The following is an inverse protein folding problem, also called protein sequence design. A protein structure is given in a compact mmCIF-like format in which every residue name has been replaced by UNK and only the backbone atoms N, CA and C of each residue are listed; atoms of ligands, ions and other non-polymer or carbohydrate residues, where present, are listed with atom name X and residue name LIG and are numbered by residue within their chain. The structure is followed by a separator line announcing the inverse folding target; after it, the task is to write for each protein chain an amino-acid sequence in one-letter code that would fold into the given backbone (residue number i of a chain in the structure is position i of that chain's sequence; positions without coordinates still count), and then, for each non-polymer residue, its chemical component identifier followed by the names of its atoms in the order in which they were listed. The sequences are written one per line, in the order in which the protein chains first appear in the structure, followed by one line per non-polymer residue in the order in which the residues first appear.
data_IF_484386743576
#
_entry.id   IF_484386743576
#
_cell.length_a   1.000
_cell.length_b   1.000
_cell.length_c   1.000
_cell.angle_alpha   90.00
_cell.angle_beta   90.00
_cell.angle_gamma   90.00
#
_symmetry.space_group_name_H-M   'P 1'
#
loop_
_entity.id
_entity.type
_entity.pdbx_description
1 polymer ?
#
# COMPACT_ATOMS: atom_id res chain seq x y z
N UNK A 1 -16.09 -13.14 -30.59
CA UNK A 1 -15.09 -14.11 -29.64
C UNK A 1 -13.92 -12.79 -29.29
N UNK A 2 -14.12 -12.04 -28.31
CA UNK A 2 -12.95 -11.14 -27.91
C UNK A 2 -11.31 -12.06 -27.49
N UNK A 3 -10.49 -11.22 -28.22
CA UNK A 3 -9.22 -11.58 -28.83
C UNK A 3 -8.24 -11.56 -27.13
N UNK A 4 -7.39 -12.39 -27.02
CA UNK A 4 -6.80 -12.64 -25.56
C UNK A 4 -6.15 -11.12 -25.59
N UNK A 5 -5.38 -10.21 -26.26
CA UNK A 5 -4.79 -9.46 -25.70
C UNK A 5 -5.98 -7.76 -25.56
N UNK A 6 -7.24 -8.06 -25.87
CA UNK A 6 -8.17 -7.19 -25.91
C UNK A 6 -8.71 -7.79 -24.30
N UNK A 7 -8.99 -8.63 -23.61
CA UNK A 7 -8.94 -9.01 -22.14
C UNK A 7 -8.07 -8.66 -21.13
N UNK A 8 -6.83 -8.68 -21.85
CA UNK A 8 -5.06 -7.98 -21.06
C UNK A 8 -5.70 -6.49 -21.10
N UNK A 9 -6.08 -5.99 -21.61
CA UNK A 9 -6.15 -4.51 -21.83
C UNK A 9 -7.03 -3.95 -21.08
N UNK A 10 -8.49 -4.72 -21.11
CA UNK A 10 -9.61 -4.23 -19.70
C UNK A 10 -8.96 -4.51 -18.67
N UNK A 11 -8.48 -5.82 -18.20
CA UNK A 11 -7.71 -5.97 -17.11
C UNK A 11 -6.92 -4.70 -16.44
N UNK A 12 -6.06 -3.88 -17.46
CA UNK A 12 -5.08 -3.22 -17.07
C UNK A 12 -5.99 -2.21 -16.81
N UNK A 13 -7.58 -1.82 -17.88
CA UNK A 13 -7.73 -0.79 -17.12
C UNK A 13 -8.84 -0.43 -15.94
N UNK A 14 -9.07 -1.77 -15.58
CA UNK A 14 -9.77 -2.23 -13.85
C UNK A 14 -8.79 -1.88 -12.54
N UNK A 15 -7.26 -2.15 -13.48
CA UNK A 15 -6.20 -1.87 -12.50
C UNK A 15 -5.73 -0.88 -12.53
N UNK A 16 -5.79 0.26 -13.69
CA UNK A 16 -5.62 1.70 -13.14
C UNK A 16 -7.04 2.55 -12.46
N UNK A 17 -8.11 1.92 -13.00
CA UNK A 17 -9.19 2.35 -12.67
C UNK A 17 -9.40 1.92 -11.10
N UNK A 18 -9.10 1.18 -10.22
CA UNK A 18 -8.78 0.95 -8.47
C UNK A 18 -7.93 1.82 -8.38
N UNK A 19 -6.87 2.24 -8.98
CA UNK A 19 -5.52 2.81 -8.83
C UNK A 19 -6.14 4.83 -8.17
N UNK A 20 -6.74 5.08 -9.60
CA UNK A 20 -7.68 6.53 -9.22
C UNK A 20 -9.06 6.15 -8.53
N UNK A 21 -9.61 5.25 -8.03
CA UNK A 21 -10.63 5.82 -7.30
C UNK A 21 -9.74 5.68 -5.71
N UNK A 22 -8.86 4.83 -5.34
CA UNK A 22 -7.91 4.99 -4.33
C UNK A 22 -7.60 6.32 -4.60
N UNK A 23 -6.89 7.12 -5.50
CA UNK A 23 -6.20 8.50 -5.27
C UNK A 23 -7.39 9.23 -5.18
N UNK A 24 -8.70 9.03 -5.20
CA UNK A 24 -9.72 9.87 -4.84
C UNK A 24 -9.52 10.07 -3.42
N UNK A 25 -9.88 8.80 -2.67
CA UNK A 25 -10.57 8.44 -1.48
C UNK A 25 -8.80 8.85 -0.37
N UNK A 26 -7.58 9.47 -1.18
CA UNK A 26 -6.26 9.55 -0.32
C UNK A 26 -6.75 11.48 -0.57
N UNK A 27 -7.26 11.80 -1.68
CA UNK A 27 -7.39 13.46 -1.69
C UNK A 27 -8.85 14.22 -0.73
N UNK A 28 -9.47 12.99 -0.80
CA UNK A 28 -10.94 13.67 0.20
C UNK A 28 -10.04 13.48 1.70
N UNK A 29 -9.44 12.66 2.07
CA UNK A 29 -8.96 12.06 3.05
C UNK A 29 -8.25 13.26 3.72
N UNK A 30 -7.04 13.42 2.84
CA UNK A 30 -6.24 14.95 3.07
C UNK A 30 -7.26 15.86 3.39
N UNK A 31 -8.17 16.44 2.81
CA UNK A 31 -9.25 17.65 2.83
C UNK A 31 -9.72 17.13 4.05
N UNK A 32 -9.79 16.36 4.95
CA UNK A 32 -10.05 16.04 6.22
C UNK A 32 -12.05 15.86 6.12
N UNK A 33 -12.32 14.75 4.75
CA UNK A 33 -13.84 14.56 4.02
C UNK A 33 -13.71 13.23 4.27
N UNK A 34 -14.52 12.19 4.49
CA UNK A 34 -14.97 10.88 4.33
C UNK A 34 -14.03 10.34 2.91
N UNK A 35 -13.26 9.33 3.06
CA UNK A 35 -12.79 8.84 2.07
C UNK A 35 -13.54 7.01 1.91
N UNK A 36 -14.33 6.76 2.40
CA UNK A 36 -14.96 5.23 2.47
C UNK A 36 -15.41 4.98 1.29
N UNK A 37 -16.54 5.66 0.70
CA UNK A 37 -16.94 5.40 -0.48
C UNK A 37 -16.49 5.03 -1.82
N UNK A 38 -15.16 6.11 -1.55
CA UNK A 38 -14.11 6.19 -3.06
C UNK A 38 -13.52 4.80 -2.38
N UNK A 39 -12.82 4.54 -1.68
CA UNK A 39 -12.36 2.89 -0.79
C UNK A 39 -13.27 1.96 -1.37
N UNK A 40 -14.58 1.94 -0.90
CA UNK A 40 -15.50 0.91 -1.29
C UNK A 40 -15.62 0.64 -2.64
N UNK A 41 -15.42 1.87 -3.31
CA UNK A 41 -15.48 1.85 -5.20
C UNK A 41 -14.45 0.93 -5.74
N UNK A 42 -13.11 1.60 -5.06
CA UNK A 42 -11.74 0.44 -5.13
C UNK A 42 -11.81 -0.78 -4.80
N UNK A 43 -12.68 -1.13 -3.75
CA UNK A 43 -13.09 -2.47 -3.59
C UNK A 43 -14.10 -3.24 -4.39
N UNK A 44 -15.14 -2.68 -5.44
CA UNK A 44 -16.10 -2.60 -6.06
C UNK A 44 -15.19 -3.22 -7.80
N UNK A 45 -14.05 -2.70 -8.29
CA UNK A 45 -13.36 -2.92 -8.75
C UNK A 45 -12.50 -4.22 -9.19
N UNK A 46 -11.69 -4.29 -7.75
CA UNK A 46 -11.16 -5.38 -7.52
C UNK A 46 -11.92 -6.79 -7.46
N UNK A 47 -13.22 -6.98 -7.60
CA UNK A 47 -13.94 -8.04 -7.10
C UNK A 47 -14.39 -7.76 -8.97
N UNK A 48 -13.92 -7.34 -9.89
CA UNK A 48 -14.17 -7.08 -10.79
C UNK A 48 -13.00 -7.98 -11.57
N UNK A 49 -11.81 -7.28 -11.12
CA UNK A 49 -10.12 -7.74 -11.66
C UNK A 49 -10.52 -8.98 -11.21
N UNK A 50 -10.82 -9.35 -9.87
CA UNK A 50 -11.00 -10.92 -9.53
C UNK A 50 -11.82 -11.97 -10.72
N UNK A 51 -12.79 -11.24 -11.35
CA UNK A 51 -13.99 -12.59 -12.56
C UNK A 51 -13.27 -12.25 -13.53
N UNK A 52 -12.40 -11.22 -13.68
CA UNK A 52 -11.72 -11.13 -15.23
C UNK A 52 -10.20 -12.23 -15.32
N UNK A 53 -10.02 -12.53 -13.69
CA UNK A 53 -8.94 -13.57 -14.05
C UNK A 53 -9.48 -14.90 -13.94
N UNK A 54 -10.54 -15.43 -13.38
CA UNK A 54 -11.09 -16.61 -13.39
C UNK A 54 -11.56 -16.41 -15.11
N UNK A 55 -12.42 -15.31 -15.35
CA UNK A 55 -13.68 -15.78 -16.65
C UNK A 55 -12.77 -15.70 -17.79
N UNK A 56 -11.47 -14.72 -17.89
CA UNK A 56 -10.84 -14.51 -19.44
C UNK A 56 -8.87 -15.63 -19.16
N UNK A 57 -8.99 -16.36 -18.25
CA UNK A 57 -8.35 -16.54 -18.10
C UNK A 57 -6.56 -16.14 -19.12
N UNK A 58 -6.81 -14.69 -17.97
CA UNK A 58 -5.09 -14.07 -18.47
C UNK A 58 -4.02 -14.72 -17.72
N UNK A 59 -3.29 -14.61 -19.01
CA UNK A 59 -1.80 -15.18 -18.40
C UNK A 59 -0.89 -14.72 -17.20
N UNK A 60 -0.04 -15.20 -16.50
CA UNK A 60 0.62 -14.87 -15.12
C UNK A 60 1.31 -13.47 -15.82
N UNK A 61 1.64 -12.50 -16.81
CA UNK A 61 2.58 -12.09 -17.07
C UNK A 61 1.56 -10.65 -16.57
N UNK A 62 0.13 -11.01 -17.35
CA UNK A 62 -0.74 -10.12 -17.29
C UNK A 62 -1.03 -9.64 -15.72
N UNK A 63 -1.71 -10.89 -15.12
CA UNK A 63 -1.69 -10.60 -14.12
C UNK A 63 -0.44 -9.85 -12.62
N UNK A 64 0.54 -10.47 -12.73
CA UNK A 64 2.12 -9.58 -12.35
C UNK A 64 2.79 -8.70 -12.62
N UNK A 65 2.23 -8.23 -13.99
CA UNK A 65 2.25 -6.22 -14.33
C UNK A 65 1.72 -5.55 -13.50
N UNK A 66 0.85 -6.06 -12.98
CA UNK A 66 -0.22 -5.22 -11.95
C UNK A 66 -0.16 -5.63 -10.47
N UNK A 67 0.41 -7.22 -9.83
CA UNK A 67 0.75 -7.47 -8.75
C UNK A 67 0.63 -6.50 -7.76
N UNK A 68 1.03 -5.27 -8.08
CA UNK A 68 1.40 -4.31 -6.69
C UNK A 68 -0.53 -3.28 -6.41
N UNK A 69 -1.20 -3.63 -7.27
CA UNK A 69 -2.24 -2.94 -6.99
C UNK A 69 -2.62 -3.97 -5.64
N UNK A 70 -2.78 -5.47 -5.81
CA UNK A 70 -3.40 -5.92 -4.80
C UNK A 70 -3.08 -5.77 -3.41
N UNK A 71 -1.94 -5.37 -3.52
CA UNK A 71 -1.70 -4.71 -1.94
C UNK A 71 -2.46 -3.12 -1.60
N UNK A 72 -2.59 -2.82 -2.40
CA UNK A 72 -3.51 -1.47 -2.33
C UNK A 72 -5.05 -2.11 -1.70
N UNK A 73 -5.07 -3.06 -2.56
CA UNK A 73 -6.75 -3.96 -2.33
C UNK A 73 -6.37 -4.29 -0.73
N UNK A 74 -5.60 -5.16 -0.18
CA UNK A 74 -5.03 -5.56 1.08
C UNK A 74 -5.25 -4.18 2.08
N UNK A 75 -4.85 -3.19 1.81
CA UNK A 75 -4.49 -1.47 2.74
C UNK A 75 -5.87 -1.34 3.41
N UNK A 76 -6.56 -0.98 1.29
CA UNK A 76 -8.20 -0.61 1.69
C UNK A 76 -9.19 -1.47 2.24
N UNK A 77 -9.39 -3.12 2.15
CA UNK A 77 -9.73 -3.71 3.27
C UNK A 77 -9.07 -3.48 4.71
N UNK A 78 -8.10 -3.92 5.21
CA UNK A 78 -7.52 -3.26 6.50
C UNK A 78 -7.75 -1.63 7.23
N UNK A 79 -7.98 -1.06 5.86
CA UNK A 79 -8.71 0.74 6.53
C UNK A 79 -10.26 0.59 6.73
N UNK A 80 -10.85 -0.19 5.81
CA UNK A 80 -12.54 -0.40 6.33
C UNK A 80 -12.24 -1.39 7.22
N UNK A 81 -11.98 -2.35 7.68
CA UNK A 81 -12.33 -3.49 7.98
C UNK A 81 -13.34 -4.50 7.34
N UNK A 82 -13.12 -4.79 6.40
CA UNK A 82 -13.72 -5.74 5.68
C UNK A 82 -12.84 -6.52 5.36
N UNK A 83 -13.39 -8.15 4.83
CA UNK A 83 -12.50 -9.07 4.36
C UNK A 83 -11.77 -9.08 2.95
N UNK A 84 -10.40 -9.21 3.36
CA UNK A 84 -9.74 -9.55 1.57
C UNK A 84 -10.42 -10.41 0.64
N UNK A 85 -11.19 -9.97 -0.44
CA UNK A 85 -11.92 -11.56 -0.77
C UNK A 85 -10.88 -12.04 -2.20
N UNK A 86 -9.97 -12.33 -1.59
CA UNK A 86 -8.72 -12.62 -3.19
C UNK A 86 -7.86 -13.98 -2.75
N UNK A 87 -8.37 -15.14 -3.67
CA UNK A 87 -7.67 -16.64 -3.15
C UNK A 87 -6.03 -16.04 -3.24
N UNK A 88 -5.93 -17.26 -2.44
CA UNK A 88 -4.71 -17.13 -1.50
C UNK A 88 -3.59 -17.81 -2.60
N UNK A 89 -3.84 -18.89 -3.22
CA UNK A 89 -3.17 -19.27 -4.23
C UNK A 89 -2.49 -18.63 -5.77
N UNK A 90 -3.05 -17.64 -5.35
CA UNK A 90 -3.04 -16.24 -6.92
C UNK A 90 -2.22 -15.33 -5.80
N UNK A 91 -2.71 -14.87 -4.46
CA UNK A 91 -1.66 -13.79 -4.54
C UNK A 91 -0.46 -14.32 -3.80
N UNK A 92 0.42 -15.29 -3.46
CA UNK A 92 0.94 -15.99 -3.41
C UNK A 92 1.84 -16.13 -4.95
N UNK A 93 1.62 -16.51 -5.46
CA UNK A 93 3.19 -16.04 -6.74
C UNK A 93 3.38 -14.31 -7.26
N UNK A 94 1.95 -13.80 -6.91
CA UNK A 94 1.86 -12.22 -7.16
C UNK A 94 2.98 -11.55 -6.06
N UNK A 95 2.94 -12.68 -5.00
CA UNK A 95 4.12 -11.85 -4.27
C UNK A 95 5.42 -12.75 -4.39
N UNK A 96 5.48 -13.84 -4.95
CA UNK A 96 7.18 -14.20 -4.72
C UNK A 96 7.64 -13.72 -6.56
N UNK A 97 6.76 -13.34 -7.06
CA UNK A 97 7.17 -12.33 -8.47
C UNK A 97 7.90 -11.12 -8.14
N UNK A 98 7.00 -10.25 -7.10
CA UNK A 98 7.21 -9.16 -6.79
C UNK A 98 8.26 -8.81 -5.87
N UNK A 99 8.66 -9.71 -4.84
CA UNK A 99 9.34 -9.87 -3.53
C UNK A 99 11.03 -9.74 -4.01
N UNK A 100 11.29 -9.89 -5.37
CA UNK A 100 12.80 -9.61 -6.13
C UNK A 100 13.16 -8.50 -5.98
N UNK A 101 11.83 -7.19 -6.00
CA UNK A 101 11.83 -5.53 -5.46
C UNK A 101 11.81 -5.57 -4.08
N UNK A 102 13.23 -4.82 -3.54
CA UNK A 102 13.21 -5.11 -1.86
C UNK A 102 12.11 -4.24 -1.11
N UNK A 103 11.66 -3.20 -1.83
CA UNK A 103 10.29 -2.10 -1.56
C UNK A 103 9.35 -2.68 -1.24
N UNK A 104 8.98 -3.43 -2.44
CA UNK A 104 7.58 -4.15 -2.50
C UNK A 104 7.68 -5.71 -1.27
N UNK A 105 8.71 -6.15 -1.19
CA UNK A 105 8.74 -6.71 -0.23
C UNK A 105 8.74 -6.79 0.94
N UNK A 106 9.15 -5.91 1.19
CA UNK A 106 9.30 -4.81 2.81
C UNK A 106 7.29 -4.28 2.77
N UNK A 107 7.18 -4.31 1.90
CA UNK A 107 5.73 -3.75 2.02
C UNK A 107 4.78 -5.24 2.18
N UNK A 108 5.20 -6.19 1.48
CA UNK A 108 4.48 -7.62 2.29
C UNK A 108 4.61 -8.24 3.48
N UNK A 109 5.71 -7.42 3.95
CA UNK A 109 5.86 -7.41 5.73
C UNK A 109 5.06 -6.74 6.64
N UNK A 110 4.98 -5.23 6.20
CA UNK A 110 3.98 -4.31 6.36
C UNK A 110 2.84 -5.03 6.69
N UNK A 111 1.55 -5.36 5.50
CA UNK A 111 0.66 -5.86 5.55
C UNK A 111 0.62 -7.60 6.09
N UNK A 112 1.54 -8.46 6.40
CA UNK A 112 1.48 -9.22 7.14
C UNK A 112 1.56 -9.40 8.59
N UNK A 113 2.53 -8.13 9.19
CA UNK A 113 1.98 -7.48 10.60
C UNK A 113 0.50 -7.11 10.87
N UNK A 114 0.08 -6.14 10.07
CA UNK A 114 -1.33 -5.45 9.86
C UNK A 114 -2.06 -6.86 10.18
N UNK A 115 -2.12 -8.17 9.50
CA UNK A 115 -2.92 -9.30 9.12
C UNK A 115 -2.72 -10.59 10.73
N UNK A 116 -1.69 -10.04 11.49
CA UNK A 116 -1.16 -10.75 12.79
C UNK A 116 -0.41 -11.91 11.99
N UNK A 117 -0.02 -11.65 11.17
CA UNK A 117 1.03 -13.06 10.31
C UNK A 117 2.35 -12.97 10.82
N UNK A 118 3.51 -13.30 10.87
CA UNK A 118 4.82 -13.96 11.38
C UNK A 118 5.44 -12.61 10.04
N UNK A 119 6.61 -11.64 10.27
CA UNK A 119 6.08 -10.60 9.64
C UNK A 119 8.20 -10.00 9.69
N UNK A 120 8.56 -10.79 10.73
CA UNK A 120 10.09 -10.22 11.49
C UNK A 120 11.09 -10.82 10.59
N UNK A 121 11.14 -12.37 9.88
CA UNK A 121 11.84 -12.48 9.00
C UNK A 121 12.36 -12.47 7.69
N UNK A 122 13.59 -12.30 7.58
CA UNK A 122 13.74 -11.54 6.56
C UNK A 122 14.08 -10.01 6.82
N UNK A 123 13.53 -9.06 7.10
CA UNK A 123 13.31 -8.00 6.98
C UNK A 123 14.36 -7.10 7.09
N UNK A 124 15.54 -7.35 7.96
CA UNK A 124 16.65 -6.77 7.94
C UNK A 124 17.61 -6.80 6.57
N UNK A 125 17.83 -7.59 6.03
CA UNK A 125 18.69 -8.29 4.92
C UNK A 125 17.41 -7.24 3.56
N UNK A 126 16.21 -7.26 3.37
CA UNK A 126 15.51 -6.26 2.83
C UNK A 126 15.88 -4.96 3.12
N UNK A 127 15.70 -4.88 4.30
CA UNK A 127 16.39 -3.07 4.50
C UNK A 127 18.04 -2.89 3.83
N UNK A 128 18.63 -3.69 4.35
CA UNK A 128 20.58 -3.57 4.15
C UNK A 128 20.13 -3.61 2.07
N UNK A 129 19.28 -4.64 1.96
CA UNK A 129 19.43 -4.34 0.27
C UNK A 129 19.09 -3.22 0.06
N UNK A 130 17.63 -2.64 0.19
CA UNK A 130 17.23 -1.33 -0.56
C UNK A 130 18.30 -0.24 -0.14
N UNK A 131 18.84 -0.33 1.08
CA UNK A 131 19.86 0.75 1.65
C UNK A 131 20.98 0.68 0.86
N UNK A 132 21.74 -0.12 -0.04
CA UNK A 132 22.30 -0.45 -0.73
C UNK A 132 23.03 0.80 -2.07
N UNK A 133 22.04 1.07 -2.60
CA UNK A 133 20.97 2.47 -3.48
C UNK A 133 20.84 3.92 -2.69
N UNK A 134 22.07 4.81 -2.82
CA UNK A 134 22.01 6.27 -2.48
C UNK A 134 20.30 6.77 -3.04
N UNK A 135 19.89 6.04 -3.76
CA UNK A 135 18.84 6.92 -3.88
C UNK A 135 17.56 6.55 -3.26
N UNK A 136 17.70 5.25 -3.06
CA UNK A 136 16.72 3.92 -2.28
C UNK A 136 16.65 4.28 -0.48
N UNK A 137 17.75 5.54 0.01
CA UNK A 137 18.15 5.72 1.52
C UNK A 137 16.77 5.76 2.26
N UNK A 138 15.66 6.92 1.53
CA UNK A 138 14.41 7.43 2.06
C UNK A 138 13.75 5.85 1.83
N UNK A 139 13.40 5.33 1.09
CA UNK A 139 12.81 3.97 1.40
C UNK A 139 12.85 3.39 2.41
N UNK A 140 14.64 2.75 2.62
CA UNK A 140 14.97 2.65 3.82
C UNK A 140 14.52 2.81 4.89
N UNK A 141 14.78 4.36 5.34
CA UNK A 141 14.48 4.86 6.47
C UNK A 141 12.77 5.15 6.89
N UNK A 142 12.04 5.01 5.91
CA UNK A 142 10.69 4.95 5.67
C UNK A 142 10.09 3.56 5.99
N UNK A 143 11.00 2.45 5.68
CA UNK A 143 9.85 1.03 6.14
C UNK A 143 10.79 0.85 7.13
N UNK A 144 11.82 0.80 7.84
CA UNK A 144 12.26 0.88 9.01
C UNK A 144 11.61 1.48 10.49
N UNK A 145 11.16 2.70 9.91
CA UNK A 145 10.39 3.54 11.08
C UNK A 145 9.22 2.87 11.08
N UNK A 146 8.40 2.35 10.23
CA UNK A 146 7.33 1.42 10.08
C UNK A 146 7.18 -0.20 10.78
N UNK A 147 8.47 -0.70 10.91
CA UNK A 147 8.81 -1.58 11.30
C UNK A 147 9.23 -1.26 13.30
N UNK A 148 9.85 -0.41 12.91
CA UNK A 148 9.75 0.29 14.26
C UNK A 148 8.67 0.62 15.00
N UNK A 149 7.64 1.15 14.50
CA UNK A 149 6.17 1.08 14.80
C UNK A 149 5.24 0.48 15.66
N UNK A 150 5.73 -0.84 14.49
CA UNK A 150 4.93 -2.46 14.88
C UNK A 150 5.44 -2.83 15.83
N UNK A 151 6.85 -2.80 15.94
CA UNK A 151 7.23 -2.89 17.22
C UNK A 151 6.94 -2.48 18.76
N UNK A 152 6.67 -1.34 18.44
CA UNK A 152 6.12 -0.40 19.54
C UNK A 152 4.74 -0.87 20.22
N UNK A 153 4.45 -1.73 19.72
CA UNK A 153 3.11 -2.00 20.06
C UNK A 153 3.00 -1.64 21.96
N UNK A 154 2.36 -1.17 22.33
CA UNK A 154 1.58 -0.69 23.67
C UNK A 154 2.53 -0.06 24.30
N UNK A 155 4.02 1.05 23.46
CA UNK A 155 4.50 1.77 23.31
C UNK A 155 3.97 2.93 23.40
N UNK A 156 3.03 3.95 23.88
CA UNK A 156 2.74 4.77 23.73
C UNK A 156 3.58 6.15 23.08
N UNK A 157 4.83 6.50 24.27
CA UNK A 157 5.24 7.30 24.04
C UNK A 157 6.40 7.14 22.82
N UNK A 158 6.73 6.12 22.72
CA UNK A 158 7.62 5.35 21.63
C UNK A 158 6.77 5.98 20.19
N UNK A 159 5.00 5.20 20.04
CA UNK A 159 4.78 5.63 19.26
C UNK A 159 4.41 7.17 18.59
N UNK A 160 4.17 8.14 19.30
CA UNK A 160 3.98 9.25 19.61
C UNK A 160 5.41 9.48 18.69
N UNK A 161 6.65 9.53 19.21
CA UNK A 161 7.73 9.94 18.24
C UNK A 161 8.54 9.19 17.05
N UNK A 162 7.76 7.98 17.06
CA UNK A 162 7.89 7.48 15.86
C UNK A 162 6.99 7.71 14.43
N UNK A 163 5.83 7.99 14.66
CA UNK A 163 4.96 8.64 14.19
C UNK A 163 5.33 10.13 13.41
N UNK A 164 5.61 10.65 14.33
CA UNK A 164 6.76 12.14 14.16
C UNK A 164 7.79 11.99 13.15
N UNK A 165 8.39 10.83 12.78
CA UNK A 165 9.69 10.13 12.49
C UNK A 165 9.19 10.09 10.96
N UNK A 166 7.76 9.41 10.82
CA UNK A 166 7.38 8.65 9.70
C UNK A 166 6.96 10.20 9.00
N UNK A 167 6.16 10.82 9.82
CA UNK A 167 5.27 12.05 8.63
C UNK A 167 6.81 12.87 8.13
N UNK A 168 7.63 13.15 8.72
CA UNK A 168 8.51 13.88 8.15
C UNK A 168 9.35 13.46 7.10
N UNK A 169 9.43 11.43 7.03
CA UNK A 169 9.98 10.99 6.32
C UNK A 169 9.16 10.84 4.72
N UNK A 170 7.94 11.03 5.24
CA UNK A 170 6.26 10.92 3.82
C UNK A 170 6.87 12.43 3.26
N UNK A 171 6.77 13.92 4.32
CA UNK A 171 7.29 15.02 3.33
C UNK A 171 8.01 14.98 3.02
N UNK A 172 9.72 14.30 3.23
CA UNK A 172 10.85 14.32 2.40
C UNK A 172 10.38 13.21 0.90
N UNK A 173 9.95 12.66 0.75
CA UNK A 173 9.21 12.18 -0.54
C UNK A 173 9.15 12.86 -1.33
N UNK A 174 8.53 14.08 -1.55
CA UNK A 174 8.40 15.29 -2.50
C UNK A 174 9.63 15.41 -2.93
N UNK A 175 10.77 15.60 -2.71
CA UNK A 175 12.03 15.46 -3.10
C UNK A 175 13.25 14.71 -3.48
N UNK A 176 12.24 13.32 -3.66
CA UNK A 176 12.83 12.01 -2.94
C UNK A 176 12.81 11.48 -4.70
N UNK A 177 14.07 11.19 -5.83
CA UNK A 177 13.77 10.45 -6.66
C UNK A 177 13.55 9.02 -6.66
N UNK A 178 13.56 8.49 -6.07
CA UNK A 178 12.98 7.33 -5.59
C UNK A 178 10.70 6.77 -5.78
N UNK A 179 10.37 8.24 -5.46
CA UNK A 179 9.17 8.48 -5.44
C UNK A 179 8.65 9.07 -6.52
N UNK A 180 9.98 9.26 -7.34
CA UNK A 180 9.41 10.65 -8.32
C UNK A 180 9.10 9.99 -9.94
N UNK A 181 7.75 10.17 -10.21
CA UNK A 181 7.14 9.48 -11.68
C UNK A 181 6.41 8.41 -11.75
N UNK A 182 6.08 7.99 -10.20
CA UNK A 182 5.55 6.72 -9.46
C UNK A 182 3.81 7.53 -9.61
N UNK A 183 2.96 6.55 -8.93
CA UNK A 183 1.02 6.85 -8.83
C UNK A 183 1.48 7.64 -7.78
N UNK A 184 0.68 8.44 -7.49
CA UNK A 184 0.17 9.85 -7.30
C UNK A 184 0.14 9.42 -5.28
N UNK A 185 -0.89 8.25 -5.16
CA UNK A 185 -0.84 7.49 -3.68
C UNK A 185 0.67 7.61 -2.97
N UNK A 186 1.56 7.21 -3.78
CA UNK A 186 3.27 6.98 -3.32
C UNK A 186 3.71 8.41 -2.75
N UNK A 187 3.14 9.20 -3.08
CA UNK A 187 3.51 10.99 -2.22
C UNK A 187 5.02 11.59 -2.78
N UNK A 188 5.42 10.82 -4.08
CA UNK A 188 6.36 11.40 -4.33
C UNK A 188 6.11 12.80 -5.57
N UNK A 189 7.27 13.53 -5.40
CA UNK A 189 7.18 15.15 -6.26
C UNK A 189 5.94 15.80 -5.96
N UNK A 190 5.17 16.92 -6.77
CA UNK A 190 4.13 17.56 -6.26
C UNK A 190 3.34 16.91 -5.60
N UNK A 191 2.47 15.64 -5.55
CA UNK A 191 1.36 15.03 -5.49
C UNK A 191 1.44 15.07 -3.74
N UNK A 192 2.74 15.03 -3.19
CA UNK A 192 2.93 14.43 -1.60
C UNK A 192 1.88 15.75 -0.64
N UNK A 193 1.38 16.80 -1.47
CA UNK A 193 0.82 17.41 -0.49
C UNK A 193 -0.94 17.69 -0.78
N UNK A 194 -0.91 16.68 -1.65
CA UNK A 194 -2.38 16.16 -1.71
C UNK A 194 -2.51 14.81 -1.41
N UNK A 195 -1.93 13.92 -1.11
CA UNK A 195 -2.15 12.77 -0.60
C UNK A 195 -1.99 12.64 0.71
N UNK A 196 -2.06 11.57 1.92
CA UNK A 196 -1.84 11.25 2.59
C UNK A 196 -0.42 9.61 2.58
N UNK A 197 -0.34 9.21 3.43
CA UNK A 197 0.72 8.01 3.59
C UNK A 197 -0.31 7.02 4.18
N UNK A 198 -0.49 6.14 3.50
CA UNK A 198 -1.63 4.84 3.62
C UNK A 198 -1.29 3.62 4.47
N UNK A 199 0.16 3.85 4.25
CA UNK A 199 1.03 2.33 4.79
C UNK A 199 1.01 2.77 6.22
N UNK A 200 1.24 4.16 6.61
CA UNK A 200 1.57 4.51 7.90
C UNK A 200 0.37 4.80 8.60
N UNK A 201 -0.89 5.36 7.58
CA UNK A 201 -2.31 5.10 8.33
C UNK A 201 -3.26 3.82 8.96
N UNK A 202 -2.53 2.57 8.15
CA UNK A 202 -2.63 1.07 8.41
C UNK A 202 -1.85 0.98 9.34
N UNK A 203 -0.59 1.05 9.42
CA UNK A 203 -0.04 1.19 11.01
C UNK A 203 -0.40 1.69 11.84
N UNK A 204 -0.75 3.22 11.83
CA UNK A 204 -1.61 3.99 13.10
C UNK A 204 -2.97 3.28 13.33
N UNK A 205 -3.49 3.15 12.72
CA UNK A 205 -4.95 2.18 13.01
C UNK A 205 -4.77 0.91 13.65
N UNK A 206 -3.87 0.33 13.26
CA UNK A 206 -3.51 -0.82 13.84
C UNK A 206 -2.78 -0.75 15.44
N UNK A 207 -1.93 0.02 15.74
CA UNK A 207 -1.37 0.36 16.81
C UNK A 207 -2.97 1.20 17.68
N UNK A 208 -3.82 1.80 17.54
CA UNK A 208 -5.07 2.57 17.84
C UNK A 208 -4.76 3.98 18.37
N UNK A 209 -3.81 4.44 17.62
CA UNK A 209 -3.23 5.22 18.13
C UNK A 209 -4.44 6.46 18.10
N UNK A 210 -3.92 7.05 19.22
CA UNK A 210 -4.61 8.44 19.74
C UNK A 210 -4.34 9.79 19.29
N UNK A 211 -3.32 10.04 19.08
CA UNK A 211 -2.74 11.28 18.40
C UNK A 211 -3.21 11.68 17.27
N UNK A 212 -2.85 13.36 17.13
CA UNK A 212 -3.52 14.37 15.95
C UNK A 212 -2.16 14.04 14.89
N UNK A 213 -2.70 13.43 13.66
CA UNK A 213 -2.08 13.81 12.83
C UNK A 213 -2.94 13.21 11.43
N UNK A 214 -2.35 14.24 10.35
CA UNK A 214 -3.07 14.16 8.81
C UNK A 214 -3.22 12.31 8.60
N UNK A 215 -3.01 11.74 8.57
CA UNK A 215 -2.09 10.22 8.36
C UNK A 215 -3.31 9.20 9.37
N UNK A 216 -3.76 9.96 10.45
CA UNK A 216 -4.68 9.26 11.36
C UNK A 216 -5.77 8.89 10.53
N UNK A 217 -6.27 7.35 10.98
CA UNK A 217 -7.34 7.19 10.79
C UNK A 217 -8.73 7.38 11.80
N UNK A 218 -9.79 8.54 11.32
CA UNK A 218 -10.79 8.91 12.18
C UNK A 218 -12.20 8.19 11.31
N UNK A 219 -12.05 6.76 10.54
CA UNK A 219 -13.62 6.98 10.17
C UNK A 219 -13.90 5.55 10.62
N UNK A 220 -15.10 5.69 11.31
CA UNK A 220 -15.90 4.38 11.44
C UNK A 220 -17.18 4.86 10.99
N UNK A 221 -17.79 3.02 9.78
CA UNK A 221 -18.99 3.49 9.79
C UNK A 221 -19.82 2.87 10.69
#
# INVERSE_FOLDING_TARGET
MVAQGEHEQVYQNLCVALEKEFEIALLYWRQGKSPIEDMKAALTTSQKMLAAIVDWRLNDDAIMGYGDVWNLVRYISYLLDLPVKLPEDGLSRIREDKSQYADVALDYHVLDALEGREWRDGVTELLERLATKKRQMLAAETFRTYFDLLDALGETGQVETLAGVADINYKRRANDPFYGGGPAYMGGGPDNIYVIDYRLAAILKYLEWEGNMIHKWNWCD
#
